data_IF_583741220271
#
_entry.id   IF_583741220271
#
_cell.length_a   1.000
_cell.length_b   1.000
_cell.length_c   1.000
_cell.angle_alpha   90.00
_cell.angle_beta   90.00
_cell.angle_gamma   90.00
#
_symmetry.space_group_name_H-M   'P 1'
#
loop_
_entity.id
_entity.type
_entity.pdbx_description
1 polymer ?
#
# COMPACT_ATOMS: atom_id res chain seq x y z
N UNK A 1 3.56 -16.59 9.60
CA UNK A 1 4.08 -15.95 8.58
C UNK A 1 4.46 -14.59 8.80
N UNK A 2 6.41 -14.65 9.04
CA UNK A 2 7.02 -13.45 9.20
C UNK A 2 6.72 -12.34 8.21
N UNK A 3 6.51 -10.97 8.23
CA UNK A 3 6.76 -9.79 7.44
C UNK A 3 7.85 -9.61 7.00
N UNK A 4 9.03 -10.40 6.88
CA UNK A 4 9.87 -9.92 6.61
C UNK A 4 10.73 -9.34 5.33
N UNK A 5 9.92 -9.07 4.25
CA UNK A 5 9.92 -8.59 3.19
C UNK A 5 9.13 -7.28 2.99
N UNK A 6 9.50 -6.19 3.17
CA UNK A 6 8.71 -5.14 2.83
C UNK A 6 9.74 -4.23 1.20
N UNK A 7 9.67 -4.69 0.47
CA UNK A 7 9.99 -3.87 -0.63
C UNK A 7 9.35 -2.57 -0.81
N UNK A 8 10.10 -1.72 -0.74
CA UNK A 8 9.88 -0.31 -0.78
C UNK A 8 10.24 0.35 -2.22
N UNK A 9 8.99 0.36 -2.94
CA UNK A 9 9.40 1.31 -4.44
C UNK A 9 8.89 2.83 -4.57
N UNK A 10 10.04 3.47 -4.66
CA UNK A 10 9.92 5.00 -4.58
C UNK A 10 10.02 5.55 -6.46
N UNK A 11 9.09 5.66 -6.72
CA UNK A 11 9.03 6.68 -8.26
C UNK A 11 9.71 8.13 -8.20
N UNK A 12 10.87 8.46 -8.25
CA UNK A 12 11.92 9.19 -8.02
C UNK A 12 11.45 10.24 -9.58
N UNK A 13 11.96 11.64 -9.18
CA UNK A 13 12.06 12.84 -9.87
C UNK A 13 12.29 12.38 -11.96
N UNK A 14 11.57 12.65 -12.86
CA UNK A 14 11.17 12.61 -14.30
C UNK A 14 13.37 12.16 -14.70
N UNK A 15 13.02 11.00 -15.05
CA UNK A 15 14.30 10.35 -15.63
C UNK A 15 15.04 10.13 -15.16
N UNK A 16 14.39 9.06 -14.26
CA UNK A 16 14.80 7.84 -13.93
C UNK A 16 14.37 6.48 -14.06
N UNK A 17 14.32 5.53 -14.37
CA UNK A 17 13.73 4.57 -14.43
C UNK A 17 13.29 4.16 -12.70
N UNK A 18 12.45 3.28 -12.49
CA UNK A 18 11.71 2.79 -11.01
C UNK A 18 13.12 1.60 -10.78
N UNK A 19 13.68 2.57 -9.74
CA UNK A 19 14.56 2.62 -8.69
C UNK A 19 13.85 1.66 -7.31
N UNK A 20 14.38 0.34 -7.70
CA UNK A 20 14.13 -0.34 -6.47
C UNK A 20 14.99 -0.29 -5.49
N UNK A 21 14.86 0.81 -4.62
CA UNK A 21 15.66 1.01 -3.39
C UNK A 21 15.91 -0.56 -2.81
N UNK A 22 16.93 -0.94 -2.50
CA UNK A 22 17.78 -2.34 -2.21
C UNK A 22 16.83 -2.77 -1.26
N UNK A 23 16.79 -4.19 -0.71
CA UNK A 23 16.06 -4.62 0.62
C UNK A 23 16.53 -3.92 1.79
N UNK A 24 15.98 -3.20 2.72
CA UNK A 24 16.35 -2.82 4.03
C UNK A 24 16.36 -3.74 4.73
N UNK A 25 17.33 -4.39 4.84
CA UNK A 25 16.57 -5.86 6.39
C UNK A 25 16.98 -4.88 7.40
N UNK A 26 15.55 -4.60 7.85
CA UNK A 26 15.41 -4.43 9.69
C UNK A 26 16.16 -5.06 10.53
N UNK A 27 16.94 -4.44 11.38
CA UNK A 27 17.45 -4.93 12.60
C UNK A 27 16.24 -5.90 13.36
N UNK A 28 16.69 -7.23 13.62
CA UNK A 28 16.06 -8.43 13.93
C UNK A 28 15.38 -8.13 15.80
N UNK A 29 15.87 -7.16 15.80
CA UNK A 29 15.54 -6.36 17.29
C UNK A 29 13.97 -6.05 17.00
N UNK A 30 13.09 -5.76 16.24
CA UNK A 30 12.10 -4.92 16.34
C UNK A 30 10.69 -6.13 16.56
N UNK A 31 10.83 -6.02 17.84
CA UNK A 31 9.13 -7.21 18.37
C UNK A 31 8.27 -5.84 17.62
N UNK A 32 7.77 -6.89 16.84
CA UNK A 32 6.37 -6.54 16.01
C UNK A 32 5.27 -7.34 16.98
N UNK A 33 4.34 -7.30 17.13
CA UNK A 33 3.07 -7.41 18.19
C UNK A 33 2.24 -8.91 17.65
N UNK A 34 3.25 -9.61 15.86
CA UNK A 34 2.24 -10.30 15.87
C UNK A 34 3.23 -12.08 16.16
N UNK A 35 4.04 -11.87 16.68
CA UNK A 35 5.28 -13.10 16.37
C UNK A 35 4.43 -13.90 17.83
N UNK A 36 3.81 -14.77 17.13
CA UNK A 36 3.27 -15.69 18.35
C UNK A 36 4.30 -16.46 18.92
N UNK A 37 5.21 -16.33 19.78
CA UNK A 37 6.27 -16.87 20.41
C UNK A 37 5.49 -17.24 22.38
N UNK A 38 4.89 -18.39 22.35
CA UNK A 38 4.52 -18.88 23.97
C UNK A 38 4.73 -18.28 24.89
N UNK A 39 4.18 -18.04 25.91
CA UNK A 39 4.56 -18.10 27.39
C UNK A 39 4.95 -16.57 28.03
N UNK A 40 4.87 -15.67 27.74
CA UNK A 40 4.64 -14.16 28.59
C UNK A 40 3.86 -12.59 28.03
N UNK A 41 2.84 -12.98 28.08
CA UNK A 41 2.29 -11.46 27.57
C UNK A 41 1.47 -10.55 27.93
N UNK A 42 1.44 -10.56 29.57
CA UNK A 42 0.51 -9.74 30.20
C UNK A 42 1.32 -8.33 30.71
N UNK A 43 2.62 -7.99 30.68
CA UNK A 43 2.83 -6.46 30.99
C UNK A 43 2.77 -5.39 30.12
N UNK A 44 3.19 -6.02 28.90
CA UNK A 44 3.15 -4.40 27.67
C UNK A 44 1.78 -4.47 26.89
N UNK A 45 0.79 -4.94 27.16
CA UNK A 45 -0.43 -4.89 25.98
C UNK A 45 -1.26 -4.68 27.46
N UNK A 46 -1.65 -2.54 26.94
CA UNK A 46 -2.58 -2.49 27.18
C UNK A 46 -3.34 -2.98 26.30
N UNK A 47 -4.50 -3.14 27.32
CA UNK A 47 -6.00 -3.77 26.27
C UNK A 47 -6.47 -2.68 25.46
N UNK A 48 -6.20 -2.52 24.05
CA UNK A 48 -7.28 -1.39 23.57
C UNK A 48 -8.41 -1.57 23.94
N UNK A 49 -8.60 -0.33 24.55
CA UNK A 49 -10.48 -0.41 24.81
C UNK A 49 -11.28 -0.05 23.62
N UNK A 50 -10.98 -0.21 22.74
CA UNK A 50 -11.95 0.04 21.54
C UNK A 50 -12.56 -1.68 21.20
N UNK A 51 -13.68 -1.54 20.57
CA UNK A 51 -14.55 -2.61 20.24
C UNK A 51 -13.95 -3.80 19.33
N UNK A 52 -13.79 -4.83 19.81
CA UNK A 52 -13.11 -5.75 19.53
C UNK A 52 -11.32 -5.84 19.46
N UNK A 53 -11.29 -5.09 20.56
CA UNK A 53 -9.80 -5.09 20.72
C UNK A 53 -9.01 -4.81 19.63
N UNK A 54 -9.90 -3.52 18.91
CA UNK A 54 -9.26 -2.84 17.26
C UNK A 54 -8.01 -2.22 18.01
N UNK A 55 -6.76 -2.26 17.11
CA UNK A 55 -5.71 -0.72 17.31
C UNK A 55 -6.54 0.61 17.17
N UNK A 56 -7.39 0.96 16.26
CA UNK A 56 -8.28 1.84 16.14
C UNK A 56 -9.59 2.14 16.30
N UNK A 57 -9.92 3.23 16.73
CA UNK A 57 -11.23 3.80 17.44
C UNK A 57 -12.30 3.40 16.26
N UNK A 58 -14.07 3.42 17.16
CA UNK A 58 -14.82 4.03 15.78
C UNK A 58 -14.75 5.30 15.62
N UNK A 59 -14.98 5.68 14.45
CA UNK A 59 -15.18 6.66 14.30
C UNK A 59 -16.90 7.01 13.70
N UNK A 60 -17.50 8.21 13.93
CA UNK A 60 -18.62 8.37 13.53
C UNK A 60 -18.96 9.51 12.42
N UNK A 61 -20.04 9.40 11.77
CA UNK A 61 -19.82 10.32 10.64
C UNK A 61 -19.29 10.10 9.41
N UNK A 62 -18.84 8.78 9.38
CA UNK A 62 -17.95 8.77 8.28
C UNK A 62 -18.93 8.66 6.49
N UNK A 63 -18.43 8.97 5.65
CA UNK A 63 -18.87 8.77 4.26
C UNK A 63 -18.15 6.92 3.73
N UNK A 64 -18.66 6.27 4.17
CA UNK A 64 -18.50 4.76 3.21
C UNK A 64 -19.70 4.53 2.19
N UNK A 65 -18.42 4.34 0.93
CA UNK A 65 -18.86 3.61 -0.31
C UNK A 65 -18.52 2.46 -0.68
N UNK A 66 -19.28 1.67 -0.84
CA UNK A 66 -18.98 -0.02 -1.56
C UNK A 66 -18.85 -0.20 -2.91
N UNK A 67 -17.93 -1.05 -3.23
CA UNK A 67 -18.13 -0.85 -4.68
C UNK A 67 -18.36 -3.12 -4.88
N UNK A 68 -18.97 -3.32 -5.95
CA UNK A 68 -18.96 -4.67 -6.14
C UNK A 68 -18.55 -4.67 -7.45
N UNK A 69 -17.36 -5.70 -7.43
CA UNK A 69 -16.30 -5.81 -8.25
C UNK A 69 -15.27 -4.94 -8.87
N UNK A 70 -14.17 -4.78 -10.29
CA UNK A 70 -13.20 -4.36 -9.97
C UNK A 70 -13.66 -2.64 -11.17
N UNK A 71 -15.03 -2.58 -11.76
CA UNK A 71 -15.49 -1.57 -12.70
C UNK A 71 -15.48 -0.11 -11.84
N UNK A 72 -16.35 0.01 -10.58
CA UNK A 72 -16.27 1.07 -10.08
C UNK A 72 -15.50 1.16 -9.04
N UNK A 73 -14.48 0.02 -8.52
CA UNK A 73 -13.90 0.67 -7.68
C UNK A 73 -12.60 1.36 -8.07
N UNK A 74 -11.92 0.66 -9.24
CA UNK A 74 -10.95 1.04 -10.44
C UNK A 74 -11.32 2.62 -10.73
N UNK A 75 -12.31 2.79 -11.27
CA UNK A 75 -12.83 3.62 -11.58
C UNK A 75 -12.61 5.06 -10.34
N UNK A 76 -12.93 4.83 -9.12
CA UNK A 76 -12.90 5.71 -8.32
C UNK A 76 -11.56 5.70 -7.83
N UNK A 77 -10.69 4.49 -7.62
CA UNK A 77 -8.93 4.54 -7.18
C UNK A 77 -8.25 5.81 -8.60
N UNK A 78 -9.05 5.87 -9.70
CA UNK A 78 -8.51 6.34 -10.59
C UNK A 78 -8.38 7.88 -10.61
N UNK A 79 -9.14 8.08 -9.88
CA UNK A 79 -9.54 9.85 -9.54
C UNK A 79 -9.20 9.88 -8.40
N UNK A 80 -8.83 9.07 -7.15
CA UNK A 80 -8.03 9.72 -5.95
C UNK A 80 -6.51 9.46 -6.58
N UNK A 81 -6.21 8.67 -7.38
CA UNK A 81 -4.83 9.27 -7.79
C UNK A 81 -4.33 10.22 -8.61
N UNK A 82 -5.63 11.10 -9.40
CA UNK A 82 -5.40 12.08 -10.08
C UNK A 82 -5.62 13.04 -9.34
N UNK A 83 -6.26 13.09 -8.21
CA UNK A 83 -6.62 14.05 -7.07
C UNK A 83 -5.45 14.40 -6.05
N UNK A 84 -5.00 13.79 -5.95
CA UNK A 84 -3.27 13.39 -4.89
C UNK A 84 -2.76 14.71 -4.90
N UNK A 85 -2.24 15.14 -3.80
CA UNK A 85 -1.99 16.61 -3.40
C UNK A 85 -0.43 15.99 -2.39
N UNK A 86 -0.15 15.39 -1.67
CA UNK A 86 1.40 14.55 -0.86
C UNK A 86 1.48 13.45 -1.05
N UNK A 87 0.55 12.86 -1.05
CA UNK A 87 1.17 11.35 -0.76
C UNK A 87 0.64 10.37 -1.35
N UNK A 88 0.86 9.05 -2.11
CA UNK A 88 0.03 7.63 -1.99
C UNK A 88 0.79 7.15 -1.63
N UNK A 89 -0.28 6.11 -0.48
CA UNK A 89 0.93 4.45 -0.46
C UNK A 89 -0.58 3.58 -0.51
N UNK A 90 0.72 2.61 -1.36
CA UNK A 90 -0.35 1.52 -1.70
C UNK A 90 0.23 0.12 -1.10
N UNK A 91 -0.42 -0.82 -0.48
CA UNK A 91 0.24 -2.16 -0.15
C UNK A 91 -0.77 -2.81 -0.74
N UNK A 92 0.06 -4.05 -1.57
CA UNK A 92 -0.49 -4.94 -2.21
C UNK A 92 0.49 -6.17 -1.72
N UNK A 93 -0.81 -6.79 -2.29
CA UNK A 93 0.24 -8.40 -2.33
C UNK A 93 0.50 -9.11 -3.40
N UNK A 94 -0.06 -8.83 -4.84
CA UNK A 94 0.71 -8.59 -6.32
C UNK A 94 0.14 -7.36 -7.07
N UNK A 95 1.12 -6.39 -7.19
CA UNK A 95 0.58 -5.35 -7.70
C UNK A 95 1.20 -5.49 -9.32
N UNK A 96 0.48 -5.40 -10.44
CA UNK A 96 0.91 -5.07 -11.94
C UNK A 96 0.75 -3.94 -12.33
N UNK A 97 2.04 -3.35 -12.41
CA UNK A 97 1.93 -2.08 -12.63
C UNK A 97 1.21 -1.41 -14.08
N UNK A 98 1.23 -2.56 -14.97
CA UNK A 98 0.52 -2.31 -16.21
C UNK A 98 -1.17 -2.40 -16.21
N UNK A 99 -1.61 -2.65 -15.36
CA UNK A 99 -3.09 -2.59 -14.95
C UNK A 99 -3.81 -1.12 -15.63
N UNK A 100 -4.82 -1.41 -16.37
CA UNK A 100 -5.82 0.17 -16.26
C UNK A 100 -6.77 0.00 -15.38
N UNK A 101 -7.17 1.26 -15.02
CA UNK A 101 -8.01 1.85 -13.80
C UNK A 101 -9.01 2.33 -14.82
N UNK A 102 -9.23 1.96 -15.91
CA UNK A 102 -10.40 3.40 -16.72
C UNK A 102 -10.37 2.21 -18.05
N UNK A 103 -11.64 1.35 -18.38
CA UNK A 103 -11.64 0.70 -19.69
C UNK A 103 -12.74 1.39 -20.59
N UNK A 104 -12.24 0.98 -22.19
CA UNK A 104 -11.59 0.06 -22.59
C UNK A 104 -10.17 0.76 -22.53
N UNK A 105 -8.93 -0.44 -22.60
CA UNK A 105 -7.85 0.38 -22.97
C UNK A 105 -6.89 1.03 -23.81
N UNK A 106 -7.86 1.21 -25.53
CA UNK A 106 -7.35 1.57 -26.62
C UNK A 106 -8.00 2.98 -25.86
N UNK A 107 -8.84 3.79 -25.09
CA UNK A 107 -9.30 4.99 -25.20
C UNK A 107 -9.40 6.11 -23.59
N UNK A 108 -8.54 4.85 -22.82
CA UNK A 108 -7.84 5.49 -21.64
C UNK A 108 -6.56 4.79 -21.23
N UNK A 109 -5.60 5.28 -21.97
CA UNK A 109 -3.88 4.83 -22.16
C UNK A 109 -2.87 5.88 -20.91
N UNK A 110 -4.04 6.81 -20.77
CA UNK A 110 -2.86 7.79 -19.31
C UNK A 110 -3.81 6.80 -17.98
N UNK A 111 -4.68 6.00 -18.04
CA UNK A 111 -4.69 5.48 -16.43
C UNK A 111 -4.47 4.01 -16.43
N UNK A 112 -3.58 3.83 -17.04
CA UNK A 112 -2.49 2.57 -16.96
C UNK A 112 -1.75 3.10 -15.63
N UNK A 113 -1.84 1.98 -14.16
CA UNK A 113 -1.39 2.30 -13.24
C UNK A 113 0.47 3.02 -12.97
N UNK A 114 0.73 2.50 -13.42
CA UNK A 114 2.36 2.79 -13.58
C UNK A 114 2.56 4.41 -14.17
N UNK A 115 1.75 4.83 -15.36
CA UNK A 115 1.67 6.10 -15.78
C UNK A 115 1.34 7.06 -14.49
N UNK A 116 -0.02 6.48 -14.18
CA UNK A 116 -0.77 7.43 -12.90
C UNK A 116 0.15 7.86 -12.03
N UNK A 117 0.65 7.14 -11.47
CA UNK A 117 1.81 7.12 -10.37
C UNK A 117 2.97 7.92 -10.84
N UNK A 118 3.14 7.59 -11.91
CA UNK A 118 4.57 8.37 -12.90
C UNK A 118 3.82 10.10 -12.99
N UNK A 119 3.00 10.24 -13.16
CA UNK A 119 2.50 11.45 -13.15
C UNK A 119 2.47 11.95 -11.92
N UNK A 120 2.03 11.62 -10.82
CA UNK A 120 1.19 12.02 -9.44
C UNK A 120 3.08 12.03 -9.06
N UNK A 121 3.88 11.57 -9.30
CA UNK A 121 5.98 11.44 -9.13
C UNK A 121 6.24 12.98 -9.39
N UNK A 122 5.83 13.26 -10.64
CA UNK A 122 6.09 14.26 -11.72
C UNK A 122 5.44 15.65 -10.77
N UNK A 123 4.51 15.61 -10.34
CA UNK A 123 3.45 16.66 -9.70
C UNK A 123 4.22 17.00 -8.41
N UNK A 124 4.82 16.39 -7.57
CA UNK A 124 6.15 15.97 -6.27
C UNK A 124 4.53 15.34 -5.84
N UNK A 125 4.15 14.30 -5.86
CA UNK A 125 3.18 13.12 -4.71
C UNK A 125 4.32 12.75 -4.23
N UNK A 126 4.33 12.34 -3.32
CA UNK A 126 5.45 10.83 -2.85
C UNK A 126 4.24 9.70 -2.84
N UNK A 127 4.92 8.71 -3.59
CA UNK A 127 4.52 7.46 -4.00
C UNK A 127 5.27 6.40 -3.45
N UNK A 128 4.79 5.66 -2.56
CA UNK A 128 5.16 4.83 -1.49
C UNK A 128 4.44 3.61 -1.82
N UNK A 129 4.87 2.13 -2.05
CA UNK A 129 4.64 1.39 -2.48
C UNK A 129 5.26 0.50 -1.23
N UNK A 130 4.22 -1.05 -0.96
CA UNK A 130 4.86 -2.00 0.01
C UNK A 130 4.13 -3.10 -0.30
N UNK A 131 5.13 -3.82 -1.30
CA UNK A 131 4.92 -5.32 -1.74
C UNK A 131 5.07 -6.43 -0.62
N UNK A 132 4.12 -7.95 -0.85
CA UNK A 132 4.87 -8.97 -0.39
C UNK A 132 6.26 -9.58 -1.25
N UNK A 133 6.66 -9.94 -0.91
CA UNK A 133 8.02 -11.04 -1.38
C UNK A 133 7.56 -12.16 -1.01
N UNK A 134 7.05 -12.60 -2.59
CA UNK A 134 7.13 -14.57 -2.30
C UNK A 134 8.31 -15.08 -2.82
N UNK A 135 9.67 -14.97 -2.75
CA UNK A 135 10.42 -15.80 -2.90
C UNK A 135 11.53 -15.23 -2.11
N UNK A 136 11.79 -15.65 -0.87
CA UNK A 136 13.11 -16.43 -0.74
C UNK A 136 13.12 -17.34 0.61
N UNK A 137 12.95 -18.37 0.47
CA UNK A 137 12.10 -19.92 1.06
C UNK A 137 14.08 -20.40 0.56
N UNK A 138 15.41 -19.88 1.07
CA UNK A 138 16.56 -21.01 0.70
C UNK A 138 16.14 -22.43 2.33
#
# INVERSE_FOLDING_TARGET
>A
MPFNDIIHANIGVPGQDLHVDGVRKEDDDEKHSHTHLSDNYDELHFPSQNRYGSFAPQRAGNDAKWYIDGCGYFWALSIAVEQAQHSIWIMDWWLSPEVYLRRPPSRFQRYRLDRMLQAAAVRGVKVEIILNNVGNTV
#
